data_IF_586968717993
#
_entry.id   IF_586968717993
#
_cell.length_a   1.000
_cell.length_b   1.000
_cell.length_c   1.000
_cell.angle_alpha   90.00
_cell.angle_beta   90.00
_cell.angle_gamma   90.00
#
_symmetry.space_group_name_H-M   'P 1'
#
loop_
_entity.id
_entity.type
_entity.pdbx_description
1 polymer ?
#
# COMPACT_ATOMS: atom_id res chain seq x y z
N UNK A 1 -2.76 -43.86 26.48
CA UNK A 1 -2.25 -42.68 27.31
C UNK A 1 -3.17 -42.06 27.45
N UNK A 2 -3.90 -41.56 28.53
CA UNK A 2 -4.25 -40.08 28.45
C UNK A 2 -3.89 -39.08 28.36
N UNK A 3 -4.43 -37.37 27.30
CA UNK A 3 -4.04 -36.86 27.37
C UNK A 3 -4.48 -35.88 28.58
N UNK A 4 -2.77 -35.20 29.00
CA UNK A 4 -3.45 -33.98 30.35
C UNK A 4 -5.00 -33.29 29.97
N UNK A 5 -5.51 -33.15 31.28
CA UNK A 5 -6.39 -32.55 31.12
C UNK A 5 -6.41 -30.92 30.78
N UNK A 6 -5.15 -30.33 31.86
CA UNK A 6 -4.70 -29.34 31.13
C UNK A 6 -4.54 -28.68 29.98
N UNK A 7 -4.58 -29.94 28.66
CA UNK A 7 -4.43 -29.47 27.62
C UNK A 7 -5.49 -29.05 26.86
N UNK A 8 -6.59 -29.07 27.47
CA UNK A 8 -8.17 -28.84 27.04
C UNK A 8 -8.92 -28.23 28.12
N UNK A 9 -8.20 -27.58 28.95
CA UNK A 9 -8.90 -26.31 29.88
C UNK A 9 -8.71 -24.75 29.17
N UNK A 10 -9.69 -23.98 29.80
CA UNK A 10 -9.58 -22.68 29.09
C UNK A 10 -8.99 -21.95 28.61
N UNK A 11 -7.48 -21.71 29.63
CA UNK A 11 -6.17 -21.23 29.28
C UNK A 11 -5.61 -21.86 28.02
N UNK A 12 -5.44 -23.15 27.71
CA UNK A 12 -4.95 -24.17 27.00
C UNK A 12 -5.57 -22.93 25.42
N UNK A 13 -6.75 -23.16 25.66
CA UNK A 13 -7.69 -23.10 24.28
C UNK A 13 -7.52 -21.50 24.25
N UNK A 14 -7.17 -20.46 25.42
CA UNK A 14 -6.92 -19.25 25.09
C UNK A 14 -5.90 -18.62 24.36
N UNK A 15 -4.78 -19.54 25.05
CA UNK A 15 -3.61 -19.14 24.28
C UNK A 15 -3.07 -19.89 23.68
N UNK A 16 -3.50 -20.80 22.44
CA UNK A 16 -3.30 -21.54 21.40
C UNK A 16 -4.32 -21.00 20.59
N UNK A 17 -5.39 -20.03 21.20
CA UNK A 17 -6.05 -19.44 19.51
C UNK A 17 -5.27 -18.31 19.55
N UNK A 18 -4.68 -17.40 20.89
CA UNK A 18 -3.97 -16.07 20.51
C UNK A 18 -3.10 -16.77 19.58
N UNK A 19 -2.31 -17.95 19.71
CA UNK A 19 -0.92 -18.06 19.08
C UNK A 19 -1.38 -18.44 17.63
N UNK A 20 -2.49 -19.12 16.73
CA UNK A 20 -3.11 -19.60 15.78
C UNK A 20 -3.45 -17.73 15.40
N UNK A 21 -4.23 -16.79 16.03
CA UNK A 21 -3.86 -15.65 15.06
C UNK A 21 -3.24 -15.07 15.00
N UNK A 22 -1.68 -15.27 15.72
CA UNK A 22 -0.11 -14.32 15.48
C UNK A 22 0.39 -15.21 14.80
N UNK A 23 0.41 -15.99 14.37
CA UNK A 23 0.75 -16.91 12.87
C UNK A 23 -0.22 -16.78 11.85
N UNK A 24 -1.46 -16.56 12.12
CA UNK A 24 -2.29 -16.37 10.71
C UNK A 24 -2.04 -14.75 10.24
N UNK A 25 -1.46 -14.14 11.05
CA UNK A 25 -1.27 -12.48 11.08
C UNK A 25 0.25 -12.26 10.18
N UNK A 26 1.10 -13.34 10.90
CA UNK A 26 2.43 -13.13 10.54
C UNK A 26 2.43 -13.84 8.92
N UNK A 27 1.43 -15.00 8.53
CA UNK A 27 1.55 -15.41 7.22
C UNK A 27 0.85 -14.54 6.34
N UNK A 28 -0.29 -13.73 6.52
CA UNK A 28 -1.24 -12.49 5.86
C UNK A 28 0.00 -11.31 6.06
N UNK A 29 1.00 -11.03 6.81
CA UNK A 29 1.68 -9.56 6.39
C UNK A 29 2.87 -10.37 5.58
N UNK A 30 3.28 -11.43 5.54
CA UNK A 30 4.49 -11.95 4.73
C UNK A 30 3.63 -12.12 3.29
N UNK A 31 2.71 -12.98 3.02
CA UNK A 31 2.10 -12.90 2.13
C UNK A 31 2.01 -11.62 1.57
N UNK A 32 1.64 -10.72 2.16
CA UNK A 32 0.98 -8.88 1.47
C UNK A 32 2.15 -8.08 1.49
N UNK A 33 3.43 -8.33 2.30
CA UNK A 33 4.60 -7.61 2.52
C UNK A 33 5.32 -7.30 1.66
N UNK A 34 5.22 -7.45 0.10
CA UNK A 34 6.65 -7.42 -1.02
C UNK A 34 6.37 -5.85 -1.45
N UNK A 35 5.74 -4.74 -0.79
CA UNK A 35 5.84 -3.26 -1.22
C UNK A 35 5.09 -2.79 -2.55
N UNK A 36 4.38 -3.41 -3.25
CA UNK A 36 3.41 -3.25 -4.13
C UNK A 36 2.79 -2.07 -4.34
N UNK A 37 2.64 -0.60 -4.49
CA UNK A 37 1.97 0.20 -4.53
C UNK A 37 1.41 0.50 -6.16
N UNK A 38 0.83 0.39 -6.22
CA UNK A 38 -0.14 0.43 -7.70
C UNK A 38 -1.31 1.13 -7.77
N UNK A 39 -1.92 1.76 -8.92
CA UNK A 39 -2.85 2.54 -9.15
C UNK A 39 -2.93 2.83 -10.49
N UNK A 40 -3.83 4.33 -10.97
CA UNK A 40 -4.38 5.01 -12.07
C UNK A 40 -3.93 6.15 -12.42
N UNK A 41 -3.49 6.75 -13.17
CA UNK A 41 -3.51 8.04 -13.48
C UNK A 41 -4.05 8.40 -14.79
N UNK A 42 -5.35 9.20 -14.40
CA UNK A 42 -6.77 9.95 -15.58
C UNK A 42 -6.57 11.31 -15.68
N UNK A 43 -6.95 11.35 -16.94
CA UNK A 43 -7.64 13.13 -17.06
C UNK A 43 -8.02 13.44 -16.13
N UNK A 44 -8.85 14.88 -16.29
CA UNK A 44 -10.47 14.97 -15.50
C UNK A 44 -10.96 14.89 -16.56
N UNK A 45 -10.91 14.01 -17.86
CA UNK A 45 -12.39 13.45 -18.68
C UNK A 45 -12.27 11.77 -18.29
N UNK A 46 -11.34 11.53 -17.16
CA UNK A 46 -11.64 10.05 -17.14
C UNK A 46 -10.52 9.02 -17.88
N UNK A 47 -10.05 9.62 -19.18
CA UNK A 47 -9.01 9.24 -20.16
C UNK A 47 -7.66 8.69 -18.90
N UNK A 48 -6.94 7.25 -19.57
CA UNK A 48 -5.68 6.68 -18.87
C UNK A 48 -4.97 7.56 -19.58
N UNK A 49 -3.94 8.54 -18.67
CA UNK A 49 -2.84 8.70 -18.46
C UNK A 49 -1.19 8.20 -18.68
N UNK A 50 -0.36 8.22 -20.01
CA UNK A 50 0.79 7.51 -20.56
C UNK A 50 1.59 8.37 -19.75
N UNK A 51 2.74 7.70 -19.80
CA UNK A 51 4.04 8.89 -19.09
C UNK A 51 3.76 9.58 -18.27
N UNK A 52 2.95 9.49 -17.42
CA UNK A 52 2.40 10.06 -16.27
C UNK A 52 3.60 10.78 -15.22
N UNK A 53 4.65 11.15 -14.51
CA UNK A 53 5.28 10.93 -13.49
C UNK A 53 4.88 10.81 -12.02
N UNK A 54 4.62 9.63 -11.24
CA UNK A 54 4.26 9.85 -9.97
C UNK A 54 4.75 9.52 -8.99
N UNK A 55 5.10 10.62 -8.13
CA UNK A 55 6.39 10.70 -7.47
C UNK A 55 5.31 9.70 -5.92
N UNK A 56 6.38 8.72 -5.04
CA UNK A 56 5.90 8.61 -3.70
C UNK A 56 7.00 8.75 -2.76
N UNK A 57 6.67 9.62 -1.87
CA UNK A 57 7.21 10.27 -0.95
C UNK A 57 6.33 10.06 0.44
N UNK A 58 7.38 10.28 1.63
CA UNK A 58 7.12 9.86 2.52
C UNK A 58 6.78 10.86 3.31
N UNK A 59 6.07 11.10 4.59
CA UNK A 59 5.67 12.38 5.54
C UNK A 59 6.63 12.41 6.54
N UNK A 60 7.66 13.14 6.89
CA UNK A 60 8.27 12.88 8.35
C UNK A 60 7.63 14.05 9.01
N UNK A 61 8.23 14.10 10.51
CA UNK A 61 7.72 15.06 11.31
C UNK A 61 7.85 17.07 10.47
N UNK A 62 8.96 16.94 9.96
CA UNK A 62 8.95 18.30 9.46
C UNK A 62 8.58 18.78 7.94
N UNK A 63 8.51 17.63 7.31
CA UNK A 63 8.65 17.46 5.73
C UNK A 63 8.24 16.31 5.20
N UNK A 64 7.97 16.55 3.75
CA UNK A 64 7.68 15.44 2.59
C UNK A 64 8.96 15.58 1.97
N UNK A 65 9.49 13.83 2.08
CA UNK A 65 10.36 13.38 1.23
C UNK A 65 10.22 12.35 -0.14
N UNK A 66 10.79 12.89 -0.91
CA UNK A 66 10.65 11.73 -2.19
C UNK A 66 11.53 10.02 -1.86
N UNK A 67 10.66 9.48 -1.91
CA UNK A 67 11.72 8.23 -1.77
C UNK A 67 11.22 7.63 -3.00
N UNK A 68 10.54 7.60 -4.05
CA UNK A 68 10.67 6.91 -5.26
C UNK A 68 10.25 7.65 -6.61
N UNK A 69 10.31 7.45 -7.58
CA UNK A 69 9.44 7.57 -9.09
C UNK A 69 9.32 6.72 -9.87
N UNK A 70 8.17 6.84 -10.32
CA UNK A 70 7.59 5.89 -11.89
C UNK A 70 6.80 6.66 -12.86
N UNK A 71 6.67 6.06 -13.96
CA UNK A 71 6.33 6.93 -14.86
C UNK A 71 4.63 5.42 -14.82
N UNK A 72 3.17 6.46 -15.45
CA UNK A 72 2.03 5.77 -15.96
C UNK A 72 2.47 5.03 -17.11
N UNK A 73 1.97 3.55 -17.73
CA UNK A 73 1.91 2.90 -18.61
C UNK A 73 0.33 3.81 -20.11
N UNK A 74 0.75 2.66 -20.96
CA UNK A 74 -0.38 2.97 -21.61
C UNK A 74 -1.51 3.14 -21.30
N UNK A 75 -1.70 2.11 -20.35
CA UNK A 75 -3.40 2.40 -19.58
C UNK A 75 -3.35 3.56 -18.23
N UNK A 76 -2.57 3.92 -18.60
CA UNK A 76 -2.80 4.84 -17.09
C UNK A 76 -1.96 4.49 -15.68
N UNK A 77 -1.74 2.92 -15.57
CA UNK A 77 -1.40 2.12 -14.67
C UNK A 77 -0.03 2.40 -13.65
N UNK A 78 -0.06 2.76 -13.04
CA UNK A 78 2.01 2.63 -12.30
C UNK A 78 1.93 1.69 -11.05
N UNK A 79 2.73 1.80 -11.01
CA UNK A 79 3.45 0.49 -9.85
C UNK A 79 5.17 0.88 -9.50
N UNK A 80 4.87 0.95 -7.77
CA UNK A 80 5.74 0.69 -7.16
C UNK A 80 6.28 -0.41 -6.79
N UNK A 81 7.22 -0.88 -6.45
CA UNK A 81 7.74 -1.99 -5.68
C UNK A 81 8.40 -1.73 -4.60
N UNK A 82 8.45 -2.62 -3.51
CA UNK A 82 9.04 -2.58 -2.07
C UNK A 82 8.67 -0.89 -1.45
N UNK A 83 8.20 -0.70 -1.75
CA UNK A 83 8.38 0.62 -0.92
C UNK A 83 8.53 1.04 0.43
N UNK A 84 8.69 -0.31 1.18
CA UNK A 84 9.01 -0.08 2.74
C UNK A 84 8.87 0.95 3.28
N UNK A 85 7.29 1.25 3.07
CA UNK A 85 6.70 2.63 3.87
C UNK A 85 5.26 2.03 4.63
N UNK A 86 4.86 2.53 5.70
CA UNK A 86 3.91 2.74 6.58
C UNK A 86 2.67 3.54 5.85
N UNK A 87 2.68 4.79 5.41
CA UNK A 87 2.49 5.58 4.94
C UNK A 87 3.17 6.28 3.84
N UNK A 88 1.95 6.93 3.01
CA UNK A 88 3.22 7.22 1.50
C UNK A 88 1.98 8.77 1.14
N UNK A 89 2.63 9.80 0.29
CA UNK A 89 2.37 10.75 -0.37
C UNK A 89 2.40 10.04 -1.78
N UNK A 90 1.51 10.48 -2.45
CA UNK A 90 1.41 10.02 -3.79
C UNK A 90 1.25 11.43 -4.36
N UNK A 91 1.85 11.61 -5.56
CA UNK A 91 1.38 12.85 -6.46
C UNK A 91 2.04 12.46 -7.31
N UNK A 92 1.08 13.01 -8.85
CA UNK A 92 1.40 12.62 -10.34
C UNK A 92 1.01 14.17 -11.27
N UNK A 93 2.04 14.10 -11.80
CA UNK A 93 1.74 15.46 -12.97
C UNK A 93 2.28 14.71 -14.45
N UNK A 94 1.73 15.37 -15.37
CA UNK A 94 2.13 15.32 -16.73
C UNK A 94 2.16 16.63 -17.80
N UNK A 95 2.97 16.80 -17.87
CA UNK A 95 3.61 18.74 -18.88
C UNK A 95 2.39 18.53 -19.78
N UNK A 96 1.47 19.28 -20.10
CA UNK A 96 0.28 19.52 -20.78
C UNK A 96 -0.79 18.79 -20.14
N UNK A 97 -1.01 18.34 -20.02
CA UNK A 97 -2.14 17.43 -19.18
C UNK A 97 -2.84 18.28 -17.26
N UNK A 98 -1.94 18.44 -16.70
CA UNK A 98 -2.01 18.96 -15.38
C UNK A 98 -0.95 18.18 -14.36
N UNK A 99 -1.57 18.18 -13.17
CA UNK A 99 -1.30 17.24 -11.69
C UNK A 99 -2.55 17.31 -10.75
N UNK A 100 -2.12 15.84 -10.42
CA UNK A 100 -3.12 15.43 -9.40
C UNK A 100 -2.61 16.41 -7.85
N UNK A 101 -3.70 16.44 -7.11
CA UNK A 101 -3.10 16.94 -5.41
C UNK A 101 -3.00 15.58 -4.96
N UNK A 102 -2.20 16.05 -3.98
CA UNK A 102 -1.21 14.49 -3.10
C UNK A 102 -2.10 14.19 -2.23
N UNK A 103 -2.03 13.06 -2.21
CA UNK A 103 -2.83 11.84 -1.80
C UNK A 103 -2.38 10.91 -0.97
N UNK A 104 -2.88 11.32 0.63
CA UNK A 104 -1.95 10.47 1.70
C UNK A 104 -2.66 8.71 1.71
N UNK A 105 -1.56 7.82 1.55
CA UNK A 105 -2.28 6.84 1.61
C UNK A 105 -1.59 6.01 3.14
N UNK A 106 -2.79 5.67 3.50
CA UNK A 106 -2.19 4.81 4.88
C UNK A 106 -2.42 3.32 4.78
N UNK A 107 -0.98 2.43 5.52
CA UNK A 107 -1.12 1.49 5.12
C UNK A 107 -1.25 0.61 6.76
N UNK A 108 -1.36 -0.46 6.70
CA UNK A 108 -2.01 -1.99 8.06
C UNK A 108 -0.62 -1.73 8.55
N UNK A 109 0.27 -2.26 7.59
CA UNK A 109 1.60 -2.54 8.03
C UNK A 109 2.56 -2.12 7.08
N UNK A 110 3.93 -2.41 7.79
CA UNK A 110 4.85 -1.93 6.51
C UNK A 110 5.17 -2.39 5.50
N UNK A 111 5.59 -2.09 4.01
CA UNK A 111 5.25 -2.25 2.97
C UNK A 111 4.41 -3.27 2.54
N UNK A 112 3.37 -2.93 3.25
CA UNK A 112 1.81 -3.47 2.54
C UNK A 112 1.66 -3.54 0.87
N UNK A 113 1.31 -4.83 0.40
CA UNK A 113 0.66 -4.24 -0.94
C UNK A 113 -0.43 -3.84 -0.70
N UNK A 114 -0.99 -2.69 -1.79
CA UNK A 114 -2.03 -2.01 -2.13
C UNK A 114 -2.26 -1.67 -3.31
N UNK A 115 -3.19 -1.81 -3.68
CA UNK A 115 -3.83 -0.91 -4.93
C UNK A 115 -5.16 0.09 -4.90
N UNK A 116 -4.80 1.27 -5.19
CA UNK A 116 -5.46 2.07 -5.12
C UNK A 116 -7.18 1.91 -6.09
N UNK A 117 -8.29 2.28 -4.79
CA UNK A 117 -9.28 1.93 -5.43
C UNK A 117 -9.77 3.13 -6.42
N UNK A 118 -9.38 4.08 -6.21
CA UNK A 118 -9.32 5.57 -6.94
C UNK A 118 -8.45 5.76 -8.00
N UNK A 119 -8.64 6.39 -9.04
CA UNK A 119 -7.47 6.90 -9.72
C UNK A 119 -6.93 8.14 -9.25
N UNK A 120 -5.74 8.75 -9.76
CA UNK A 120 -4.98 10.27 -9.57
C UNK A 120 -5.58 10.66 -11.15
N UNK A 121 -6.16 11.89 -10.46
CA UNK A 121 -7.01 13.05 -11.39
C UNK A 121 -6.12 13.88 -11.96
N UNK A 122 -5.42 13.85 -12.81
CA UNK A 122 -4.79 15.16 -13.49
C UNK A 122 -5.51 16.35 -13.61
N UNK A 123 -5.90 17.39 -13.09
CA UNK A 123 -6.44 18.74 -13.37
C UNK A 123 -5.46 19.92 -13.59
N UNK A 124 -5.72 20.85 -14.76
CA UNK A 124 -4.84 21.43 -15.47
C UNK A 124 -5.07 22.42 -14.64
#
# INVERSE_FOLDING_TARGET
MRAPAFLLNRFTLTFGGIALAAVAWNLYVVAHAGGRLSGRVVAADGAPVEGAVVVLSRRTVTSVERVADTRSGADGRFVFEQHGQYAVVLSARKGGVGSAPRRTVKLWFRNQDRELNEPLVLAP
#
